data_IF_917891330983
#
_entry.id   IF_917891330983
#
_cell.length_a   1.000
_cell.length_b   1.000
_cell.length_c   1.000
_cell.angle_alpha   90.00
_cell.angle_beta   90.00
_cell.angle_gamma   90.00
#
_symmetry.space_group_name_H-M   'P 1'
#
loop_
_entity.id
_entity.type
_entity.pdbx_description
1 polymer ?
#
# COMPACT_ATOMS: atom_id res chain seq x y z
N UNK A 1 12.02 -45.20 14.52
CA UNK A 1 11.29 -44.06 14.11
C UNK A 1 11.24 -43.66 12.36
N UNK A 2 10.02 -43.76 11.72
CA UNK A 2 9.72 -43.39 10.32
C UNK A 2 9.83 -42.38 9.74
N UNK A 3 11.31 -41.65 9.18
CA UNK A 3 11.25 -40.64 8.63
C UNK A 3 10.61 -39.83 7.89
N UNK A 4 10.15 -38.95 7.96
CA UNK A 4 8.73 -38.65 6.66
C UNK A 4 9.95 -38.31 5.86
N UNK A 5 9.60 -38.91 4.59
CA UNK A 5 10.04 -38.39 2.97
C UNK A 5 9.11 -37.11 2.73
N UNK A 6 10.43 -35.97 2.81
CA UNK A 6 9.60 -34.67 2.57
C UNK A 6 10.12 -34.28 1.12
N UNK A 7 10.56 -35.19 0.63
CA UNK A 7 11.15 -34.95 -0.93
C UNK A 7 10.70 -34.22 -2.28
N UNK A 8 9.11 -34.29 -1.52
CA UNK A 8 7.70 -33.81 -2.48
C UNK A 8 7.23 -32.38 -2.66
N UNK A 9 7.37 -31.90 -0.73
CA UNK A 9 7.48 -30.77 -0.75
C UNK A 9 8.15 -29.71 -0.85
N UNK A 10 9.82 -30.56 -0.81
CA UNK A 10 10.66 -29.59 -1.45
C UNK A 10 10.91 -29.33 -2.90
N UNK A 11 10.84 -30.31 -3.96
CA UNK A 11 10.35 -30.26 -5.14
C UNK A 11 9.38 -29.36 -5.46
N UNK A 12 8.18 -29.31 -4.70
CA UNK A 12 7.45 -27.98 -4.79
C UNK A 12 7.53 -27.00 -4.58
N UNK A 13 8.61 -26.67 -3.18
CA UNK A 13 8.62 -25.17 -2.74
C UNK A 13 9.93 -24.82 -3.63
N UNK A 14 10.50 -25.83 -4.21
CA UNK A 14 11.69 -25.40 -5.86
C UNK A 14 10.92 -24.94 -7.03
N UNK A 15 9.96 -25.19 -7.10
CA UNK A 15 9.57 -24.90 -8.55
C UNK A 15 8.36 -23.51 -7.66
N UNK A 16 7.96 -23.06 -6.59
CA UNK A 16 7.77 -22.27 -6.49
C UNK A 16 8.20 -21.30 -6.47
N UNK A 17 9.53 -21.19 -6.11
CA UNK A 17 10.57 -20.54 -6.01
C UNK A 17 10.93 -20.28 -7.59
N UNK A 18 10.97 -21.31 -8.61
CA UNK A 18 11.35 -20.45 -10.03
C UNK A 18 10.88 -19.84 -10.01
N UNK A 19 9.16 -20.10 -10.51
CA UNK A 19 7.92 -19.62 -11.08
C UNK A 19 8.08 -18.13 -9.97
N UNK A 20 8.58 -17.79 -8.60
CA UNK A 20 8.44 -16.71 -8.35
C UNK A 20 9.77 -15.57 -8.73
N UNK A 21 10.87 -15.97 -8.98
CA UNK A 21 12.14 -15.35 -9.42
C UNK A 21 11.59 -14.79 -11.31
N UNK A 22 10.97 -15.43 -11.26
CA UNK A 22 10.03 -14.97 -13.00
C UNK A 22 9.37 -13.69 -12.83
N UNK A 23 8.54 -14.32 -12.25
CA UNK A 23 7.30 -13.38 -11.60
C UNK A 23 8.06 -11.81 -11.45
N UNK A 24 9.21 -11.98 -10.28
CA UNK A 24 9.74 -10.93 -9.58
C UNK A 24 10.44 -10.56 -11.01
N UNK A 25 11.46 -11.19 -11.74
CA UNK A 25 12.80 -10.45 -12.64
C UNK A 25 11.90 -8.59 -13.05
N UNK A 26 10.49 -9.06 -13.99
CA UNK A 26 10.39 -7.67 -14.55
C UNK A 26 10.03 -6.59 -13.98
N UNK A 27 9.49 -6.82 -12.19
CA UNK A 27 9.35 -6.01 -11.42
C UNK A 27 10.72 -5.03 -10.96
N UNK A 28 11.34 -6.18 -10.38
CA UNK A 28 13.23 -5.71 -10.34
C UNK A 28 13.79 -5.02 -11.11
N UNK A 29 13.21 -5.11 -12.59
CA UNK A 29 14.08 -4.50 -13.65
C UNK A 29 13.89 -2.74 -13.68
N UNK A 30 12.47 -2.99 -13.61
CA UNK A 30 12.15 -1.45 -14.07
C UNK A 30 10.71 -1.06 -12.94
N UNK A 31 11.22 -1.51 -11.85
CA UNK A 31 10.08 -0.72 -11.27
C UNK A 31 10.10 0.86 -10.71
N UNK A 32 10.78 1.05 -10.37
CA UNK A 32 10.75 3.33 -10.20
C UNK A 32 10.47 3.32 -11.46
N UNK A 33 10.62 3.33 -13.01
CA UNK A 33 10.89 3.36 -14.10
C UNK A 33 9.13 3.19 -14.01
N UNK A 34 8.76 2.09 -13.98
CA UNK A 34 6.92 1.69 -14.02
C UNK A 34 6.38 2.42 -13.04
N UNK A 35 6.62 2.99 -11.88
CA UNK A 35 5.94 3.61 -11.20
C UNK A 35 6.01 4.74 -11.30
N UNK A 36 7.16 5.35 -11.74
CA UNK A 36 7.30 7.23 -12.26
C UNK A 36 6.08 7.52 -13.46
N UNK A 37 5.72 6.72 -13.61
CA UNK A 37 4.23 6.98 -14.68
C UNK A 37 2.86 6.76 -14.46
N UNK A 38 2.83 6.47 -13.14
CA UNK A 38 1.37 5.76 -12.86
C UNK A 38 0.95 6.82 -12.09
N UNK A 39 -0.68 7.07 -12.22
CA UNK A 39 -0.90 7.71 -10.49
C UNK A 39 -0.76 7.42 -9.41
N UNK A 40 -0.87 8.32 -8.67
CA UNK A 40 -0.90 8.31 -7.20
C UNK A 40 -0.96 7.25 -6.35
N UNK A 41 -2.11 6.60 -6.56
CA UNK A 41 -3.08 5.92 -6.24
C UNK A 41 -2.46 4.51 -6.52
N UNK A 42 -2.46 3.76 -7.94
CA UNK A 42 -1.96 2.81 -8.47
C UNK A 42 -0.49 2.87 -7.96
N UNK A 43 0.66 3.74 -7.84
CA UNK A 43 1.53 3.77 -7.55
C UNK A 43 1.97 3.14 -5.78
N UNK A 44 0.93 3.52 -4.91
CA UNK A 44 0.83 3.57 -3.76
C UNK A 44 0.34 1.71 -3.63
N UNK A 45 -0.49 1.68 -4.38
CA UNK A 45 -0.78 -0.18 -4.62
C UNK A 45 0.58 -1.22 -4.86
N UNK A 46 0.99 -0.77 -5.91
CA UNK A 46 2.33 -0.86 -6.57
C UNK A 46 3.65 -1.57 -5.53
N UNK A 47 3.63 -0.25 -4.63
CA UNK A 47 4.60 -0.05 -3.52
C UNK A 47 4.49 -0.99 -2.02
N UNK A 48 3.10 -0.72 -2.00
CA UNK A 48 2.57 -1.56 -0.84
C UNK A 48 2.26 -3.13 -1.02
N UNK A 49 2.30 -3.64 -2.27
CA UNK A 49 2.07 -5.04 -2.72
C UNK A 49 3.62 -5.28 -2.89
N UNK A 50 4.51 -4.54 -3.14
CA UNK A 50 5.60 -5.18 -3.29
C UNK A 50 6.53 -5.55 -1.95
N UNK A 51 6.83 -4.09 -0.96
CA UNK A 51 7.03 -4.43 0.17
C UNK A 51 6.06 -5.85 0.86
N UNK A 52 4.28 -5.99 0.69
CA UNK A 52 4.05 -6.71 1.04
C UNK A 52 5.03 -8.68 1.33
N UNK A 53 5.21 -9.21 -0.71
CA UNK A 53 5.80 -9.05 -1.05
C UNK A 53 7.27 -9.81 -0.58
N UNK A 54 7.93 -8.96 -0.55
CA UNK A 54 9.53 -8.94 0.20
C UNK A 54 9.35 -9.14 1.63
N UNK A 55 8.39 -8.68 2.65
CA UNK A 55 8.75 -9.10 4.22
C UNK A 55 7.60 -10.66 4.21
N UNK A 56 7.00 -11.29 3.26
CA UNK A 56 6.43 -13.02 3.56
C UNK A 56 7.51 -13.46 3.18
N UNK A 57 8.76 -13.19 2.02
CA UNK A 57 9.99 -13.79 1.69
C UNK A 57 10.89 -14.16 2.94
N UNK A 58 10.98 -13.00 3.46
CA UNK A 58 11.70 -12.63 4.85
C UNK A 58 11.21 -13.36 5.80
N UNK A 59 10.07 -13.40 5.95
CA UNK A 59 9.07 -14.77 6.58
C UNK A 59 9.27 -16.07 6.06
N UNK A 60 9.29 -16.60 5.09
CA UNK A 60 9.26 -17.70 4.28
C UNK A 60 11.12 -18.42 4.37
N UNK A 61 11.29 -17.30 4.06
CA UNK A 61 13.11 -17.79 4.83
C UNK A 61 13.41 -17.92 6.59
N UNK A 62 12.78 -17.35 7.21
CA UNK A 62 13.33 -17.49 8.63
C UNK A 62 12.23 -19.03 9.15
N UNK A 63 11.60 -19.46 8.45
CA UNK A 63 10.71 -20.87 8.97
C UNK A 63 12.13 -22.11 8.12
N UNK A 64 12.38 -21.64 6.93
CA UNK A 64 13.23 -22.40 6.37
C UNK A 64 14.29 -22.67 7.73
N UNK A 65 14.89 -21.78 8.00
CA UNK A 65 15.95 -21.60 8.56
C UNK A 65 15.82 -22.14 10.03
N UNK A 66 14.52 -22.47 10.27
CA UNK A 66 14.32 -23.38 11.93
C UNK A 66 14.01 -22.08 12.67
N UNK A 67 14.17 -20.51 12.29
CA UNK A 67 13.72 -19.58 13.10
C UNK A 67 12.12 -19.80 13.64
N UNK A 68 11.74 -18.88 14.93
CA UNK A 68 10.82 -18.27 15.32
C UNK A 68 10.34 -17.56 14.73
N UNK A 69 9.62 -17.63 13.37
CA UNK A 69 8.89 -16.73 12.65
C UNK A 69 8.17 -15.94 12.88
N UNK A 70 7.24 -16.63 14.10
CA UNK A 70 5.77 -16.10 14.42
C UNK A 70 6.51 -14.94 15.75
N UNK A 71 7.48 -15.33 16.42
CA UNK A 71 7.91 -14.55 17.50
C UNK A 71 8.87 -12.96 16.77
N UNK A 72 9.59 -13.66 15.43
CA UNK A 72 9.93 -12.51 15.01
C UNK A 72 9.45 -10.78 14.54
N UNK A 73 10.14 -9.96 14.62
CA UNK A 73 9.46 -8.82 14.18
C UNK A 73 9.51 -8.26 13.00
N UNK A 74 9.62 -9.13 11.90
CA UNK A 74 8.99 -8.82 10.63
C UNK A 74 7.38 -9.32 10.39
N UNK A 75 7.16 -10.10 11.46
CA UNK A 75 5.63 -10.92 11.32
C UNK A 75 4.43 -10.17 12.51
N UNK A 76 5.33 -9.48 13.86
CA UNK A 76 4.25 -9.00 14.32
C UNK A 76 4.50 -7.18 14.15
N UNK A 77 5.35 -6.59 13.25
CA UNK A 77 5.65 -4.76 13.12
C UNK A 77 5.49 -4.88 11.78
N UNK A 78 6.09 -5.85 11.05
CA UNK A 78 6.52 -5.15 9.78
C UNK A 78 5.13 -5.45 9.11
N UNK A 79 4.60 -6.65 9.15
CA UNK A 79 3.61 -7.53 7.85
C UNK A 79 1.86 -6.70 8.94
N UNK A 80 1.65 -6.05 9.73
CA UNK A 80 1.16 -5.26 10.76
C UNK A 80 1.41 -3.89 10.02
N UNK A 81 2.25 -3.44 9.84
CA UNK A 81 2.33 -2.18 9.02
C UNK A 81 1.64 -2.57 7.51
N UNK A 82 2.31 -3.03 6.70
CA UNK A 82 1.80 -3.56 5.65
C UNK A 82 0.33 -3.56 5.53
N UNK A 83 0.01 -3.93 6.29
CA UNK A 83 -2.45 -4.22 6.42
C UNK A 83 -2.51 -2.70 6.51
N UNK A 84 -1.90 -2.23 7.56
CA UNK A 84 -2.09 -0.94 7.88
C UNK A 84 -2.09 -0.13 6.31
N UNK A 85 -1.48 -0.14 5.42
CA UNK A 85 -1.26 0.65 3.88
C UNK A 85 -2.56 -0.10 3.02
N UNK A 86 -2.87 -1.48 3.07
CA UNK A 86 -3.55 -2.05 2.58
C UNK A 86 -5.05 -1.43 2.85
N UNK A 87 -5.18 -1.22 4.08
CA UNK A 87 -6.20 -0.54 4.92
C UNK A 87 -6.45 1.02 3.98
N UNK A 88 -5.40 1.89 4.65
CA UNK A 88 -5.33 3.22 4.10
C UNK A 88 -5.81 3.50 1.75
N UNK A 89 -5.10 2.35 1.42
CA UNK A 89 -5.42 2.80 0.02
C UNK A 89 -6.99 2.15 -0.46
N UNK A 90 -7.70 1.26 0.84
CA UNK A 90 -8.79 0.60 0.58
C UNK A 90 -9.89 1.79 0.98
N UNK A 91 -9.53 2.97 1.55
CA UNK A 91 -10.65 3.63 2.41
C UNK A 91 -10.41 4.49 1.35
N UNK A 92 -9.23 5.17 0.18
CA UNK A 92 -9.37 6.01 -0.97
C UNK A 92 -10.49 5.49 -1.81
N UNK A 93 -9.88 4.11 -2.22
CA UNK A 93 -10.87 3.81 -3.13
C UNK A 93 -11.90 3.47 -3.17
N UNK A 94 -12.58 3.18 -1.48
CA UNK A 94 -13.99 2.90 -1.57
C UNK A 94 -14.40 3.71 -0.12
N UNK A 95 -14.26 5.00 -0.19
CA UNK A 95 -14.83 5.70 0.58
C UNK A 95 -15.81 5.54 1.28
N UNK A 96 -16.31 5.14 2.73
CA UNK A 96 -17.50 4.84 2.96
C UNK A 96 -18.09 6.09 2.89
N UNK A 97 -19.64 5.97 3.38
CA UNK A 97 -20.83 6.99 3.00
C UNK A 97 -20.40 8.02 4.44
N UNK A 98 -19.97 7.11 5.52
CA UNK A 98 -19.56 8.01 6.50
C UNK A 98 -17.89 9.04 6.22
N UNK A 99 -17.05 8.56 5.37
CA UNK A 99 -16.03 9.30 4.93
C UNK A 99 -15.98 10.10 4.40
N UNK A 100 -17.20 9.48 3.21
CA UNK A 100 -17.49 10.76 2.05
C UNK A 100 -18.15 11.79 2.70
N UNK A 101 -18.74 11.79 3.84
CA UNK A 101 -19.71 12.93 4.63
C UNK A 101 -18.51 13.38 5.06
N UNK A 102 -17.55 13.12 5.67
CA UNK A 102 -16.32 14.12 6.56
C UNK A 102 -15.38 13.94 5.52
N UNK A 103 -15.04 13.87 4.21
CA UNK A 103 -14.14 13.95 3.49
C UNK A 103 -15.34 15.64 2.74
N UNK A 104 -16.00 15.45 2.43
CA UNK A 104 -16.76 17.33 2.27
C UNK A 104 -16.67 17.84 3.42
N UNK A 105 -16.49 17.70 4.82
CA UNK A 105 -16.36 18.86 5.77
C UNK A 105 -14.62 18.59 5.71
N UNK A 106 -13.58 18.09 5.93
CA UNK A 106 -12.45 18.39 5.43
C UNK A 106 -11.49 18.53 4.54
N UNK A 107 -12.25 18.96 3.12
CA UNK A 107 -11.95 20.16 2.47
C UNK A 107 -12.60 21.52 3.19
N UNK A 108 -11.60 22.05 3.59
CA UNK A 108 -11.54 23.63 3.99
C UNK A 108 -12.96 23.88 2.61
N UNK A 109 -13.93 23.72 2.46
CA UNK A 109 -14.87 24.91 1.84
C UNK A 109 -14.35 25.45 1.46
N UNK A 110 -13.56 26.12 0.91
CA UNK A 110 -13.41 27.30 -0.02
C UNK A 110 -14.39 27.66 -0.54
N UNK A 111 -15.68 28.22 0.06
CA UNK A 111 -16.75 29.05 0.02
C UNK A 111 -16.09 30.40 -0.29
N UNK A 112 -16.34 30.20 -1.40
CA UNK A 112 -16.12 31.76 -1.71
C UNK A 112 -16.89 32.90 -1.33
N UNK A 113 -17.56 33.32 -0.29
CA UNK A 113 -18.10 34.29 0.21
C UNK A 113 -18.79 35.22 -1.28
N UNK A 114 -19.42 35.17 -2.09
CA UNK A 114 -19.62 36.00 -3.11
C UNK A 114 -20.20 37.26 -2.71
N UNK A 115 -20.58 36.91 -1.82
CA UNK A 115 -21.95 38.36 -0.71
C UNK A 115 -20.84 39.36 -0.34
N UNK A 116 -19.67 38.19 0.60
CA UNK A 116 -18.41 39.66 0.95
C UNK A 116 -17.62 40.20 -0.31
N UNK A 117 -17.35 39.52 -1.30
CA UNK A 117 -16.55 40.30 -2.31
C UNK A 117 -17.45 41.05 -3.28
N UNK A 118 -18.66 40.95 -3.45
CA UNK A 118 -19.60 41.91 -3.72
C UNK A 118 -19.39 43.74 -3.11
N UNK A 119 -19.66 43.11 -1.68
CA UNK A 119 -19.12 44.25 -0.59
C UNK A 119 -17.87 44.79 -0.74
N UNK A 120 -16.79 43.96 -0.86
CA UNK A 120 -15.62 44.41 -0.92
C UNK A 120 -15.53 45.21 -2.02
N UNK A 121 -15.88 44.97 -3.16
CA UNK A 121 -15.88 45.57 -4.40
C UNK A 121 -16.61 47.05 -4.51
N UNK A 122 -17.45 46.94 -4.53
CA UNK A 122 -18.79 47.97 -4.21
C UNK A 122 -17.92 49.23 -2.54
N UNK A 123 -17.51 48.70 -1.56
CA UNK A 123 -16.91 49.57 -0.94
C UNK A 123 -15.76 50.46 -1.49
N UNK A 124 -14.91 49.42 -2.43
CA UNK A 124 -13.68 49.74 -2.96
C UNK A 124 -14.03 50.58 -4.32
N UNK A 125 -15.16 50.46 -4.61
CA UNK A 125 -15.59 51.88 -5.76
C UNK A 125 -16.57 52.92 -5.55
N UNK A 126 -16.30 52.68 -4.40
CA UNK A 126 -17.27 54.09 -3.32
C UNK A 126 -16.06 54.73 -2.51
N UNK A 127 -14.75 54.63 -2.48
CA UNK A 127 -14.17 55.37 -2.00
C UNK A 127 -13.05 56.06 -3.15
N UNK A 128 -13.35 55.97 -4.32
CA UNK A 128 -12.43 57.12 -5.34
C UNK A 128 -13.64 58.20 -5.87
#
# INVERSE_FOLDING_TARGET
MSVRDITKDLNKLDKQLDALDDALKPLLKALNESASSMLLLDRAKLFTLANYALETLIFAGLRVDGADAMDHPVFKTELMRVKQYFAKIEAVEKPTEAEAATSQQQQPAVRLNTEAATRMIKHGLCLH
#
